data_IF_832213238966
#
_entry.id   IF_832213238966
#
_cell.length_a   1.000
_cell.length_b   1.000
_cell.length_c   1.000
_cell.angle_alpha   90.00
_cell.angle_beta   90.00
_cell.angle_gamma   90.00
#
_symmetry.space_group_name_H-M   'P 1'
#
loop_
_entity.id
_entity.type
_entity.pdbx_description
1 polymer ?
#
# COMPACT_ATOMS: atom_id res chain seq x y z
N UNK A 1 24.29 49.29 22.42
CA UNK A 1 22.70 48.31 22.65
C UNK A 1 22.59 47.52 21.67
N UNK A 2 23.28 45.89 21.56
CA UNK A 2 23.77 45.45 20.36
C UNK A 2 22.45 43.99 20.84
N UNK A 3 21.14 44.40 19.48
CA UNK A 3 20.46 43.15 19.69
C UNK A 3 20.79 41.76 19.12
N UNK A 4 20.95 41.10 20.09
CA UNK A 4 20.93 39.39 19.94
C UNK A 4 20.21 38.87 19.30
N UNK A 5 19.51 38.54 18.28
CA UNK A 5 18.63 37.36 17.43
C UNK A 5 19.13 36.72 17.66
N UNK A 6 18.38 35.50 18.22
CA UNK A 6 18.49 34.17 18.48
C UNK A 6 17.34 33.51 17.54
N UNK A 7 18.66 32.77 16.66
CA UNK A 7 17.46 32.29 15.38
C UNK A 7 17.88 30.50 15.98
N UNK A 8 16.44 30.18 16.46
CA UNK A 8 16.52 29.14 16.76
C UNK A 8 16.03 28.16 15.58
N UNK A 9 17.24 26.81 15.58
CA UNK A 9 17.03 25.72 14.58
C UNK A 9 15.88 25.38 14.73
N UNK A 10 15.14 25.70 13.35
CA UNK A 10 13.84 25.33 12.86
C UNK A 10 14.22 23.47 12.38
N UNK A 11 14.71 22.62 13.37
CA UNK A 11 14.25 21.30 13.15
C UNK A 11 13.15 20.94 12.11
N UNK A 12 13.51 20.65 10.75
CA UNK A 12 12.62 20.47 9.95
C UNK A 12 12.62 18.89 9.43
N UNK A 13 11.95 17.94 10.35
CA UNK A 13 11.70 16.61 10.33
C UNK A 13 11.24 15.99 9.53
N UNK A 14 12.16 15.94 8.79
CA UNK A 14 11.88 14.83 7.43
C UNK A 14 10.87 13.54 7.46
N UNK A 15 10.32 13.15 6.67
CA UNK A 15 9.44 12.45 6.69
C UNK A 15 10.31 10.91 6.54
N UNK A 16 10.25 9.85 7.51
CA UNK A 16 10.64 8.66 7.33
C UNK A 16 9.86 7.42 7.22
N UNK A 17 10.26 6.95 6.00
CA UNK A 17 9.47 5.47 5.57
C UNK A 17 10.45 4.16 5.47
N UNK A 18 9.85 2.89 5.96
CA UNK A 18 10.48 1.85 5.72
C UNK A 18 9.97 1.06 4.16
N UNK A 19 10.91 1.34 3.87
CA UNK A 19 11.28 0.90 2.54
C UNK A 19 10.99 -0.55 2.23
N UNK A 20 11.25 -1.15 2.99
CA UNK A 20 10.96 -2.91 2.83
C UNK A 20 9.27 -3.10 3.10
N UNK A 21 8.60 -2.19 4.48
CA UNK A 21 7.39 -2.60 4.26
C UNK A 21 6.55 -2.12 3.08
N UNK A 22 6.59 -0.99 2.45
CA UNK A 22 6.64 -0.46 1.43
C UNK A 22 6.42 -1.42 0.05
N UNK A 23 7.58 -2.69 -0.03
CA UNK A 23 7.89 -3.23 -1.24
C UNK A 23 7.00 -4.21 -0.79
N UNK A 24 6.95 -5.35 0.43
CA UNK A 24 6.54 -6.15 1.12
C UNK A 24 4.98 -5.57 0.50
N UNK A 25 4.33 -4.79 0.83
CA UNK A 25 2.84 -4.42 0.40
C UNK A 25 2.41 -4.27 -1.03
N UNK A 26 3.36 -3.68 -1.61
CA UNK A 26 3.29 -3.92 -2.81
C UNK A 26 3.53 -5.27 -3.81
N UNK A 27 4.29 -6.59 -3.04
CA UNK A 27 4.87 -7.57 -3.60
C UNK A 27 3.33 -8.58 -3.17
N UNK A 28 3.21 -7.95 -1.85
CA UNK A 28 1.47 -8.96 -1.70
C UNK A 28 0.46 -8.71 -2.31
N UNK A 29 0.40 -7.31 -2.60
CA UNK A 29 -0.74 -6.67 -3.89
C UNK A 29 -0.68 -7.30 -4.82
N UNK A 30 0.70 -7.49 -5.75
CA UNK A 30 0.78 -7.87 -7.07
C UNK A 30 0.78 -9.76 -6.94
N UNK A 31 1.35 -10.38 -5.96
CA UNK A 31 1.00 -11.64 -5.45
C UNK A 31 -0.95 -11.65 -5.81
N UNK A 32 -1.25 -11.29 -4.85
CA UNK A 32 -2.91 -11.70 -5.13
C UNK A 32 -3.61 -11.24 -5.95
N UNK A 33 -3.37 -10.04 -6.34
CA UNK A 33 -4.08 -10.22 -8.35
C UNK A 33 -3.62 -10.85 -9.29
N UNK A 34 -2.41 -11.48 -9.17
CA UNK A 34 -1.87 -12.13 -10.23
C UNK A 34 -2.64 -14.04 -9.64
N UNK A 35 -2.54 -14.00 -8.46
CA UNK A 35 -3.49 -15.33 -8.16
C UNK A 35 -4.84 -15.58 -8.37
N UNK A 36 -5.53 -14.20 -8.00
CA UNK A 36 -6.83 -14.18 -8.50
C UNK A 36 -6.93 -14.39 -10.18
N UNK A 37 -6.19 -14.17 -11.31
CA UNK A 37 -6.18 -13.97 -12.70
C UNK A 37 -6.21 -15.72 -12.49
N UNK A 38 -4.87 -16.27 -12.34
CA UNK A 38 -4.36 -17.64 -12.37
C UNK A 38 -5.44 -18.46 -12.18
N UNK A 39 -5.87 -18.14 -10.50
CA UNK A 39 -7.23 -19.15 -10.67
C UNK A 39 -8.88 -19.59 -10.47
N UNK A 40 -8.92 -17.74 -11.63
CA UNK A 40 -10.03 -17.13 -11.60
C UNK A 40 -10.71 -17.25 -10.91
N UNK A 41 -10.65 -16.46 -9.47
CA UNK A 41 -11.10 -16.15 -8.46
C UNK A 41 -11.57 -14.87 -8.04
N UNK A 42 -12.48 -14.07 -8.45
CA UNK A 42 -12.99 -12.80 -8.01
C UNK A 42 -13.14 -12.18 -7.08
N UNK A 43 -13.11 -13.16 -6.03
CA UNK A 43 -13.36 -13.03 -4.63
C UNK A 43 -12.06 -12.31 -4.70
N UNK A 44 -10.96 -12.95 -4.83
CA UNK A 44 -9.51 -12.39 -4.44
C UNK A 44 -9.03 -11.07 -4.78
N UNK A 45 -10.24 -10.62 -5.63
CA UNK A 45 -10.19 -9.36 -6.50
C UNK A 45 -10.44 -8.40 -5.94
N UNK A 46 -11.55 -8.73 -4.93
CA UNK A 46 -12.90 -7.73 -4.35
C UNK A 46 -12.03 -7.74 -2.95
N UNK A 47 -11.24 -8.73 -2.30
CA UNK A 47 -10.49 -8.94 -0.88
C UNK A 47 -9.26 -7.93 -1.20
N UNK A 48 -8.28 -8.13 -1.67
CA UNK A 48 -7.43 -7.05 -2.35
C UNK A 48 -7.79 -5.45 -2.49
N UNK A 49 -8.83 -5.13 -3.23
CA UNK A 49 -9.25 -4.11 -3.62
C UNK A 49 -9.37 -3.55 -1.94
N UNK A 50 -10.24 -4.11 -1.08
CA UNK A 50 -10.25 -3.73 0.61
C UNK A 50 -9.04 -3.55 1.52
N UNK A 51 -8.08 -4.24 0.93
CA UNK A 51 -6.98 -4.57 1.64
C UNK A 51 -6.00 -2.88 1.26
N UNK A 52 -6.07 -3.18 0.02
CA UNK A 52 -5.41 -2.05 -0.91
C UNK A 52 -6.00 -0.61 -0.37
N UNK A 53 -6.98 0.12 0.07
CA UNK A 53 -8.03 0.76 0.18
C UNK A 53 -8.11 1.21 1.11
N UNK A 54 -7.86 0.03 2.29
CA UNK A 54 -7.71 0.66 3.95
C UNK A 54 -6.36 0.79 4.32
N UNK A 55 -5.06 0.38 2.96
CA UNK A 55 -4.21 0.31 3.53
C UNK A 55 -3.68 2.01 3.14
N UNK A 56 -4.27 1.88 2.45
CA UNK A 56 -3.90 4.09 1.31
C UNK A 56 -4.52 5.02 2.33
N UNK A 57 -5.56 4.65 2.80
CA UNK A 57 -6.77 5.23 3.89
C UNK A 57 -6.14 5.02 5.48
N UNK A 58 -5.76 4.31 5.96
CA UNK A 58 -5.65 4.45 7.07
C UNK A 58 -4.25 3.68 7.37
N UNK A 59 -2.98 3.84 6.98
CA UNK A 59 -1.46 3.10 7.09
C UNK A 59 -1.42 2.73 8.90
N UNK A 60 -1.71 3.31 9.57
CA UNK A 60 -1.72 2.35 11.13
C UNK A 60 -2.12 1.39 11.20
N UNK A 61 -2.93 0.48 10.19
CA UNK A 61 -3.98 -0.28 10.62
C UNK A 61 -4.35 -1.34 8.90
N UNK A 62 -2.71 -1.17 8.18
CA UNK A 62 -2.98 -1.93 7.10
C UNK A 62 -2.39 -3.16 7.33
N UNK A 63 -3.21 -4.38 6.97
CA UNK A 63 -3.24 -5.85 7.45
C UNK A 63 -1.50 -5.95 6.90
N UNK A 64 -0.92 -5.43 5.80
CA UNK A 64 0.60 -5.62 5.09
C UNK A 64 1.26 -4.98 6.61
N UNK A 65 0.78 -4.63 6.90
CA UNK A 65 2.31 -3.60 8.63
C UNK A 65 1.79 -4.44 9.41
N UNK A 66 0.74 -4.80 9.51
CA UNK A 66 -0.09 -5.93 11.06
C UNK A 66 1.20 -7.15 10.88
N UNK A 67 1.23 -7.99 9.87
CA UNK A 67 2.05 -9.02 9.18
C UNK A 67 3.34 -8.68 9.09
N UNK A 68 4.06 -7.82 8.52
CA UNK A 68 4.92 -7.43 8.70
C UNK A 68 5.65 -7.57 9.91
N UNK A 69 4.93 -6.23 10.43
CA UNK A 69 5.86 -6.04 12.06
C UNK A 69 5.45 -7.12 13.40
N UNK A 70 4.56 -7.65 13.10
CA UNK A 70 3.73 -9.15 13.65
C UNK A 70 4.37 -10.61 13.80
N UNK A 71 4.80 -10.41 12.55
CA UNK A 71 5.17 -11.77 11.90
C UNK A 71 6.99 -11.65 11.61
N UNK A 72 6.90 -11.16 10.26
CA UNK A 72 8.10 -11.05 9.69
C UNK A 72 9.26 -10.47 9.99
N UNK A 73 8.90 -9.06 11.30
CA UNK A 73 10.19 -8.29 11.97
C UNK A 73 10.86 -9.71 12.73
N UNK A 74 9.93 -10.39 13.86
CA UNK A 74 9.79 -11.01 14.85
C UNK A 74 10.88 -12.50 14.44
N UNK A 75 10.28 -12.40 13.23
CA UNK A 75 10.95 -14.55 12.80
C UNK A 75 12.29 -13.54 11.71
N UNK A 76 12.65 -12.63 11.74
CA UNK A 76 13.77 -12.33 11.32
C UNK A 76 14.04 -12.53 10.14
N UNK A 77 12.11 -12.73 9.16
CA UNK A 77 12.59 -12.98 7.96
C UNK A 77 12.84 -11.47 6.83
N UNK A 78 12.48 -10.64 7.32
CA UNK A 78 12.93 -9.03 6.98
C UNK A 78 13.70 -8.18 8.25
N UNK A 79 14.18 -7.49 7.55
CA UNK A 79 15.07 -6.32 8.32
C UNK A 79 14.39 -4.87 7.74
N UNK A 80 13.73 -4.17 8.69
CA UNK A 80 13.44 -3.01 8.47
C UNK A 80 14.15 -1.62 8.25
N UNK A 81 14.09 -1.17 6.90
CA UNK A 81 14.83 -0.04 6.06
C UNK A 81 14.39 1.13 6.19
N UNK A 82 14.51 2.08 6.93
CA UNK A 82 14.10 3.04 7.33
C UNK A 82 14.96 4.05 6.62
N UNK A 83 14.34 5.06 5.67
CA UNK A 83 15.04 5.75 4.68
C UNK A 83 14.09 7.64 4.95
N UNK A 84 14.60 8.22 4.65
CA UNK A 84 13.99 9.62 4.59
C UNK A 84 13.34 10.01 2.83
N UNK A 85 11.81 9.81 3.40
CA UNK A 85 10.79 9.49 1.59
C UNK A 85 9.66 9.99 2.40
N UNK A 86 8.92 10.63 1.51
CA UNK A 86 7.62 11.03 1.95
C UNK A 86 6.58 9.78 1.52
N UNK A 87 5.77 9.69 2.76
CA UNK A 87 4.55 8.76 2.21
C UNK A 87 3.45 8.97 1.37
N UNK A 88 3.23 10.04 1.22
CA UNK A 88 2.21 10.46 0.66
C UNK A 88 2.57 10.39 -0.56
N UNK A 89 2.78 10.11 -2.01
CA UNK A 89 3.16 9.41 -3.28
C UNK A 89 2.47 8.59 -3.21
N UNK A 90 3.46 7.11 -1.99
CA UNK A 90 2.98 6.08 -1.78
C UNK A 90 0.97 5.60 -1.57
N UNK A 91 1.10 6.46 -0.67
CA UNK A 91 -0.28 6.33 -0.40
C UNK A 91 -1.55 6.72 -1.63
N UNK A 92 -0.84 7.94 -2.30
CA UNK A 92 -2.35 8.29 -3.70
C UNK A 92 -2.21 7.38 -4.66
N UNK A 93 -0.85 6.79 -5.12
CA UNK A 93 -1.07 5.65 -6.08
C UNK A 93 -1.70 4.34 -5.78
N UNK A 94 -1.38 3.88 -3.90
CA UNK A 94 -2.22 2.93 -3.60
C UNK A 94 -4.04 2.95 -3.33
N UNK A 95 -4.15 4.40 -3.46
CA UNK A 95 -5.77 4.76 -3.62
C UNK A 95 -6.04 4.61 -5.18
N UNK A 96 -5.38 5.33 -6.12
CA UNK A 96 -5.65 5.16 -7.26
C UNK A 96 -5.60 3.47 -7.75
N UNK A 97 -4.77 2.67 -7.30
CA UNK A 97 -4.89 1.46 -7.63
C UNK A 97 -6.16 0.48 -6.88
N UNK A 98 -6.15 1.20 -5.68
CA UNK A 98 -7.36 0.16 -5.03
C UNK A 98 -9.06 0.84 -6.01
N UNK A 99 -9.45 2.07 -6.31
CA UNK A 99 -10.23 2.20 -7.99
C UNK A 99 -10.31 1.57 -8.81
N UNK A 100 -9.14 1.28 -9.05
CA UNK A 100 -8.91 -0.04 -10.40
C UNK A 100 -9.37 -1.48 -9.70
N UNK A 101 -9.18 -1.77 -8.98
CA UNK A 101 -9.58 -2.78 -8.20
C UNK A 101 -10.77 -3.06 -8.10
N UNK A 102 -11.35 -2.06 -7.47
CA UNK A 102 -12.95 -1.73 -7.41
C UNK A 102 -14.00 -1.68 -8.07
N UNK A 103 -13.30 -0.67 -9.48
CA UNK A 103 -13.82 -1.14 -10.83
C UNK A 103 -13.69 -2.47 -11.77
N UNK A 104 -12.71 -3.41 -11.32
CA UNK A 104 -12.42 -4.62 -11.89
C UNK A 104 -13.23 -5.63 -11.57
N UNK A 105 -13.42 -5.26 -9.66
CA UNK A 105 -14.34 -6.10 -8.94
C UNK A 105 -16.08 -5.93 -9.52
N UNK A 106 -15.95 -4.68 -9.82
CA UNK A 106 -17.22 -4.66 -10.43
C UNK A 106 -18.30 -5.15 -11.78
N UNK A 107 -17.14 -4.61 -12.57
CA UNK A 107 -17.28 -5.48 -13.99
C UNK A 107 -17.02 -6.87 -13.94
N UNK A 108 -15.98 -7.57 -12.69
CA UNK A 108 -16.68 -9.27 -13.05
C UNK A 108 -17.95 -9.71 -12.18
N UNK A 109 -18.44 -8.89 -11.44
CA UNK A 109 -19.69 -9.54 -10.65
C UNK A 109 -20.71 -8.92 -11.68
N UNK A 110 -20.85 -7.23 -11.96
CA UNK A 110 -22.02 -7.12 -12.26
C UNK A 110 -22.03 -7.04 -13.86
N UNK A 111 -21.35 -7.23 -14.79
CA UNK A 111 -21.33 -7.54 -16.06
C UNK A 111 -20.98 -8.73 -16.85
N UNK A 112 -21.19 -9.36 -18.27
CA UNK A 112 -20.23 -9.57 -18.82
C UNK A 112 -19.00 -9.96 -19.43
N UNK A 113 -18.18 -8.51 -19.35
CA UNK A 113 -16.82 -8.71 -19.83
C UNK A 113 -15.69 -8.78 -18.99
N UNK A 114 -15.97 -9.71 -19.25
CA UNK A 114 -15.02 -10.52 -17.53
C UNK A 114 -13.65 -10.20 -18.67
N UNK A 115 -12.95 -10.16 -19.72
CA UNK A 115 -11.81 -9.82 -20.32
C UNK A 115 -11.51 -8.42 -19.89
N UNK A 116 -12.37 -7.47 -19.38
CA UNK A 116 -12.10 -5.86 -18.99
C UNK A 116 -11.79 -5.81 -17.68
N UNK A 117 -12.83 -6.90 -16.97
CA UNK A 117 -12.46 -7.44 -15.33
C UNK A 117 -10.68 -7.67 -14.88
N UNK A 118 -10.48 -8.57 -15.68
CA UNK A 118 -9.61 -9.04 -15.59
C UNK A 118 -8.01 -7.86 -15.95
N UNK A 119 -8.55 -7.03 -17.06
CA UNK A 119 -7.31 -6.15 -17.35
C UNK A 119 -7.27 -5.04 -16.43
N UNK A 120 -8.34 -4.83 -15.54
CA UNK A 120 -8.04 -3.90 -14.79
C UNK A 120 -7.93 -4.32 -13.56
N UNK A 121 -7.78 -5.55 -13.51
CA UNK A 121 -7.14 -6.18 -11.88
C UNK A 121 -5.57 -5.98 -12.14
N UNK A 122 -4.81 -6.30 -13.26
CA UNK A 122 -3.32 -6.86 -13.50
C UNK A 122 -2.82 -5.27 -14.18
#
# INVERSE_FOLDING_TARGET
>A
MATSTNSSPTTTNVPRVDTHLAKFSQASIVVLTALAFILNQPIIVALTAVIMALSALAPSISPFRLIYNGVLIPLHLLKPRIVEDDPAPHRFAQGVGAAFLIAATLVLYLTKATAVGWALDL
#
